data_IF_007311699742
#
_entry.id   IF_007311699742
#
_cell.length_a   1.000
_cell.length_b   1.000
_cell.length_c   1.000
_cell.angle_alpha   90.00
_cell.angle_beta   90.00
_cell.angle_gamma   90.00
#
_symmetry.space_group_name_H-M   'P 1'
#
loop_
_entity.id
_entity.type
_entity.pdbx_description
1 polymer ?
#
# COMPACT_ATOMS: atom_id res chain seq x y z
N UNK A 1 -15.05 -5.23 -19.22
CA UNK A 1 -13.89 -5.16 -17.68
C UNK A 1 -12.97 -4.01 -18.30
N UNK A 2 -12.88 -2.86 -17.33
CA UNK A 2 -11.47 -1.99 -18.11
C UNK A 2 -10.36 -2.66 -17.42
N UNK A 3 -9.19 -2.69 -17.67
CA UNK A 3 -8.40 -3.65 -17.28
C UNK A 3 -7.51 -2.83 -16.44
N UNK A 4 -7.39 -3.63 -15.11
CA UNK A 4 -6.58 -2.44 -13.77
C UNK A 4 -5.31 -1.91 -14.49
N UNK A 5 -4.48 -2.71 -15.59
CA UNK A 5 -3.11 -2.59 -15.66
C UNK A 5 -2.97 -1.20 -16.59
N UNK A 6 -4.28 -1.04 -17.69
CA UNK A 6 -4.22 0.01 -18.00
C UNK A 6 -3.78 1.06 -17.73
N UNK A 7 -4.46 1.39 -16.44
CA UNK A 7 -3.77 2.31 -15.68
C UNK A 7 -2.57 2.54 -15.36
N UNK A 8 -1.80 2.12 -15.25
CA UNK A 8 0.21 1.11 -15.20
C UNK A 8 0.77 2.25 -16.54
N UNK A 9 0.15 1.43 -17.57
CA UNK A 9 0.37 2.29 -19.05
C UNK A 9 0.55 3.85 -19.06
N UNK A 10 -0.54 4.21 -18.39
CA UNK A 10 -1.00 5.95 -18.84
C UNK A 10 -0.33 6.98 -18.55
N UNK A 11 0.93 7.43 -19.35
CA UNK A 11 1.88 8.01 -18.09
C UNK A 11 1.06 9.69 -17.67
N UNK A 12 -0.27 9.76 -18.29
CA UNK A 12 -0.82 10.63 -17.40
C UNK A 12 -1.76 10.28 -16.42
N UNK A 13 -1.62 9.23 -15.91
CA UNK A 13 -2.39 8.56 -14.67
C UNK A 13 -2.04 9.44 -13.36
N UNK A 14 -2.70 9.54 -12.52
CA UNK A 14 -2.94 10.40 -11.47
C UNK A 14 -2.45 9.42 -10.21
N UNK A 15 -2.05 9.93 -9.13
CA UNK A 15 -1.76 8.84 -7.78
C UNK A 15 -3.23 8.70 -7.05
N UNK A 16 -4.60 9.30 -7.97
CA UNK A 16 -5.47 9.51 -7.04
C UNK A 16 -6.56 7.92 -8.22
N UNK A 17 -5.95 8.22 -8.89
CA UNK A 17 -6.91 6.98 -10.02
C UNK A 17 -5.95 5.92 -9.69
N UNK A 18 -4.95 5.77 -9.42
CA UNK A 18 -4.16 4.51 -9.15
C UNK A 18 -4.71 3.53 -7.90
N UNK A 19 -4.82 4.38 -6.43
CA UNK A 19 -4.96 4.46 -5.56
C UNK A 19 -6.67 3.84 -5.42
N UNK A 20 -7.65 4.31 -6.27
CA UNK A 20 -8.99 4.08 -5.96
C UNK A 20 -9.54 3.01 -6.46
N UNK A 21 -9.23 2.21 -7.41
CA UNK A 21 -9.39 1.13 -8.09
C UNK A 21 -8.79 0.18 -7.62
N UNK A 22 -7.69 0.29 -7.00
CA UNK A 22 -6.73 -0.73 -6.38
C UNK A 22 -7.15 -1.52 -5.02
N UNK A 23 -7.45 -1.06 -4.49
CA UNK A 23 -8.77 -1.53 -3.50
C UNK A 23 -8.92 -2.41 -3.39
N UNK A 24 -10.40 -2.37 -4.14
CA UNK A 24 -10.95 -3.38 -4.65
C UNK A 24 -9.99 -4.54 -5.14
N UNK A 25 -9.47 -4.95 -6.26
CA UNK A 25 -8.31 -5.86 -6.63
C UNK A 25 -7.51 -6.63 -5.62
N UNK A 26 -7.14 -5.88 -4.68
CA UNK A 26 -6.34 -6.21 -3.59
C UNK A 26 -6.96 -6.82 -2.64
N UNK A 27 -8.41 -6.73 -2.13
CA UNK A 27 -9.93 -7.21 -1.78
C UNK A 27 -9.93 -8.67 -2.45
N UNK A 28 -9.98 -8.64 -3.78
CA UNK A 28 -10.26 -10.10 -4.49
C UNK A 28 -9.33 -10.76 -4.07
N UNK A 29 -7.83 -10.57 -4.29
CA UNK A 29 -6.86 -11.50 -4.31
C UNK A 29 -6.51 -11.91 -3.13
N UNK A 30 -7.13 -11.37 -1.72
CA UNK A 30 -6.79 -12.09 -0.62
C UNK A 30 -8.47 -12.60 -0.10
N UNK A 31 -9.18 -12.51 -1.10
CA UNK A 31 -10.29 -13.19 -0.85
C UNK A 31 -10.98 -12.58 0.39
N UNK A 32 -11.59 -11.16 0.15
CA UNK A 32 -12.44 -10.41 0.85
C UNK A 32 -13.76 -10.94 0.52
N UNK A 33 -15.11 -10.50 1.08
CA UNK A 33 -16.47 -11.00 0.81
C UNK A 33 -16.71 -9.30 -0.38
N UNK A 34 -17.53 -9.61 -0.75
CA UNK A 34 -18.08 -9.09 -2.34
C UNK A 34 -18.82 -8.12 -1.28
N UNK A 35 -19.21 -7.52 -0.36
CA UNK A 35 -19.58 -6.03 0.32
C UNK A 35 -18.06 -5.88 1.09
N UNK A 36 -17.24 -6.04 1.46
CA UNK A 36 -16.47 -5.29 1.72
C UNK A 36 -15.21 -4.34 0.96
N UNK A 37 -15.70 -3.34 1.30
CA UNK A 37 -14.77 -2.17 0.47
C UNK A 37 -13.39 -1.63 1.20
N UNK A 38 -13.12 -1.93 2.42
CA UNK A 38 -11.74 -1.19 3.00
C UNK A 38 -10.79 -2.64 3.66
N UNK A 39 -9.67 -2.63 2.81
CA UNK A 39 -8.53 -3.00 3.19
C UNK A 39 -7.88 -3.13 4.14
N UNK A 40 -8.22 -2.10 5.40
CA UNK A 40 -7.91 -2.26 6.54
C UNK A 40 -8.52 -2.90 7.70
N UNK A 41 -9.78 -2.91 7.12
CA UNK A 41 -11.13 -3.70 8.11
C UNK A 41 -10.68 -5.12 8.36
N UNK A 42 -10.24 -5.43 6.56
CA UNK A 42 -10.57 -6.82 5.89
C UNK A 42 -9.32 -7.87 6.74
N UNK A 43 -7.78 -6.41 6.79
CA UNK A 43 -6.60 -6.53 7.19
C UNK A 43 -6.97 -7.09 8.82
N UNK A 44 -7.70 -6.22 9.92
CA UNK A 44 -7.72 -6.46 11.35
C UNK A 44 -8.82 -7.74 11.39
N UNK A 45 -9.96 -7.97 10.69
CA UNK A 45 -10.41 -9.46 10.33
C UNK A 45 -9.67 -10.36 10.45
N UNK A 46 -9.20 -10.54 9.57
CA UNK A 46 -8.01 -11.50 9.11
C UNK A 46 -7.15 -11.66 10.33
N UNK A 47 -6.49 -10.44 11.32
CA UNK A 47 -5.49 -10.59 12.01
C UNK A 47 -6.26 -11.36 13.38
N UNK A 48 -7.26 -10.82 13.67
CA UNK A 48 -8.17 -11.19 14.73
C UNK A 48 -8.72 -13.21 14.66
N UNK A 49 -8.47 -13.14 13.23
CA UNK A 49 -8.47 -14.81 12.97
C UNK A 49 -7.94 -15.43 13.33
N UNK A 50 -6.47 -14.73 12.64
CA UNK A 50 -5.39 -15.71 12.73
C UNK A 50 -4.57 -15.83 14.25
N UNK A 51 -5.32 -14.88 14.72
CA UNK A 51 -4.51 -14.60 16.54
C UNK A 51 -5.11 -15.74 16.87
N UNK A 52 -6.32 -16.54 16.92
CA UNK A 52 -6.83 -17.65 17.83
C UNK A 52 -5.93 -18.77 17.29
N UNK A 53 -5.12 -19.09 16.33
CA UNK A 53 -4.54 -19.99 15.95
C UNK A 53 -3.46 -20.36 16.80
N UNK A 54 -2.76 -21.64 17.33
CA UNK A 54 -2.27 -22.21 17.95
C UNK A 54 -0.72 -21.51 16.91
N UNK A 55 -0.44 -21.88 15.55
CA UNK A 55 0.08 -21.13 14.84
C UNK A 55 -0.61 -19.95 13.81
N UNK A 56 0.07 -18.87 14.46
CA UNK A 56 -0.46 -17.67 13.31
C UNK A 56 0.12 -17.22 12.44
N UNK A 57 -0.20 -17.64 10.84
CA UNK A 57 0.49 -17.42 9.60
C UNK A 57 0.15 -15.71 9.37
N UNK A 58 1.17 -15.04 9.32
CA UNK A 58 0.56 -13.42 9.39
C UNK A 58 1.74 -13.17 8.05
N UNK A 59 2.15 -14.20 7.40
CA UNK A 59 2.43 -13.66 5.96
C UNK A 59 1.04 -13.59 5.23
N UNK A 60 -0.37 -14.47 5.40
CA UNK A 60 -1.13 -14.38 4.98
C UNK A 60 -2.42 -13.16 4.93
N UNK A 61 -1.96 -12.53 6.01
CA UNK A 61 -2.31 -10.93 5.99
C UNK A 61 -2.18 -10.04 5.08
N UNK A 62 -3.95 -9.35 4.19
CA UNK A 62 -3.12 -8.35 3.10
C UNK A 62 -2.48 -7.00 4.13
N UNK A 63 -1.31 -6.46 2.88
CA UNK A 63 -0.89 -5.53 3.45
C UNK A 63 -2.02 -4.05 3.96
N UNK A 64 -1.29 -2.92 4.69
CA UNK A 64 -1.91 -1.90 5.33
C UNK A 64 -2.54 -0.95 3.86
N UNK A 65 -3.56 -0.32 3.88
CA UNK A 65 -3.79 1.30 2.39
C UNK A 65 -2.60 1.51 2.81
N UNK A 66 -1.89 2.31 3.35
CA UNK A 66 -1.11 3.17 3.03
C UNK A 66 0.44 2.45 2.51
N UNK A 67 0.89 1.34 2.61
CA UNK A 67 1.41 0.30 2.21
C UNK A 67 1.16 0.08 1.05
N UNK A 68 -0.23 -0.51 0.92
CA UNK A 68 -0.31 -0.91 -0.53
C UNK A 68 -0.64 0.60 -1.81
N UNK A 69 -0.99 1.58 -1.37
CA UNK A 69 -0.64 2.88 -2.02
C UNK A 69 0.75 3.25 -2.52
N UNK A 70 1.94 3.03 -1.19
CA UNK A 70 3.50 3.30 -1.48
C UNK A 70 3.68 2.15 -2.95
N UNK A 71 3.61 0.65 -2.72
CA UNK A 71 3.51 0.06 -3.49
C UNK A 71 2.85 0.24 -4.83
N UNK A 72 2.02 1.06 -5.04
CA UNK A 72 1.56 0.80 -6.03
C UNK A 72 2.31 2.10 -7.21
N UNK A 73 2.60 2.82 -6.21
CA UNK A 73 3.03 4.47 -6.99
C UNK A 73 4.38 3.98 -7.32
N UNK A 74 5.18 2.94 -6.29
CA UNK A 74 6.91 2.29 -7.08
C UNK A 74 6.17 1.36 -8.61
N UNK A 75 5.44 0.75 -8.41
CA UNK A 75 4.85 0.02 -9.40
C UNK A 75 4.67 1.14 -10.87
N UNK A 76 3.95 1.53 -10.47
CA UNK A 76 4.08 2.90 -11.53
C UNK A 76 5.28 3.23 -12.66
N UNK A 77 5.96 3.71 -11.36
CA UNK A 77 7.02 4.72 -11.43
C UNK A 77 8.06 3.65 -12.87
N UNK A 78 8.35 2.35 -11.67
CA UNK A 78 9.09 1.82 -12.29
C UNK A 78 8.63 0.88 -14.11
N UNK A 79 7.18 1.05 -13.93
CA UNK A 79 6.80 0.64 -15.21
C UNK A 79 7.06 1.90 -16.75
N UNK A 80 6.76 3.35 -15.99
CA UNK A 80 6.78 4.45 -16.68
C UNK A 80 8.07 4.51 -17.14
N UNK A 81 9.17 3.95 -15.80
CA UNK A 81 11.03 3.98 -16.32
C UNK A 81 11.06 3.06 -17.97
N UNK A 82 10.62 1.72 -17.31
CA UNK A 82 10.60 0.86 -18.45
C UNK A 82 9.64 1.56 -20.02
N UNK A 83 9.01 2.30 -19.78
CA UNK A 83 8.41 2.76 -20.88
C UNK A 83 8.59 4.33 -21.83
N UNK A 84 10.22 4.19 -21.09
CA UNK A 84 10.85 5.79 -21.06
C UNK A 84 10.50 7.35 -20.96
N UNK A 85 9.71 7.09 -20.06
CA UNK A 85 8.54 8.49 -19.52
C UNK A 85 9.52 8.69 -18.18
N UNK A 86 9.62 10.26 -18.31
CA UNK A 86 10.63 10.90 -17.00
C UNK A 86 9.37 11.15 -16.00
N UNK A 87 9.22 10.53 -14.98
CA UNK A 87 9.03 10.75 -13.81
C UNK A 87 10.06 10.95 -12.30
N UNK A 88 9.47 12.12 -11.93
CA UNK A 88 10.39 13.23 -10.91
C UNK A 88 9.96 11.63 -9.30
N UNK A 89 10.96 10.83 -8.87
CA UNK A 89 11.14 9.71 -8.18
C UNK A 89 10.22 9.98 -7.11
N UNK A 90 10.91 11.65 -6.34
CA UNK A 90 10.33 12.06 -5.29
C UNK A 90 8.78 12.24 -5.09
N UNK A 91 8.50 12.76 -6.13
CA UNK A 91 6.73 12.52 -6.89
C UNK A 91 5.68 11.12 -6.31
N UNK A 92 6.42 10.15 -6.98
CA UNK A 92 5.75 8.69 -7.55
C UNK A 92 6.52 7.72 -6.58
N UNK A 93 6.37 7.32 -5.29
CA UNK A 93 6.58 6.40 -4.45
C UNK A 93 8.45 5.74 -4.89
N UNK A 94 9.11 6.61 -5.38
CA UNK A 94 10.59 6.80 -5.85
C UNK A 94 11.22 6.75 -4.08
N UNK A 95 10.55 7.61 -2.96
CA UNK A 95 11.00 7.58 -2.02
C UNK A 95 11.43 8.71 -1.21
N UNK A 96 11.82 9.12 -0.56
CA UNK A 96 12.15 10.03 0.58
C UNK A 96 13.74 10.77 0.24
N UNK A 97 13.76 11.71 -0.01
CA UNK A 97 15.41 12.07 -0.25
C UNK A 97 16.07 12.27 0.94
N UNK A 98 17.03 11.17 1.26
CA UNK A 98 17.65 11.60 2.46
C UNK A 98 18.81 13.06 2.77
N UNK A 99 19.19 13.31 3.79
CA UNK A 99 20.49 14.52 3.15
C UNK A 99 21.60 14.73 2.60
N UNK A 100 21.98 12.92 2.32
CA UNK A 100 23.02 12.55 1.54
C UNK A 100 22.74 12.07 0.04
N UNK A 101 21.34 12.68 -0.44
CA UNK A 101 21.05 12.88 -2.31
C UNK A 101 20.40 11.55 -2.42
N UNK A 102 20.36 10.49 -1.52
CA UNK A 102 20.06 9.25 -1.81
C UNK A 102 18.96 8.92 -1.74
N UNK A 103 18.03 8.55 -2.52
CA UNK A 103 16.32 7.93 -2.60
C UNK A 103 16.22 6.93 -1.54
N UNK A 104 15.47 6.89 -0.69
CA UNK A 104 14.86 5.66 0.08
C UNK A 104 13.45 5.03 0.34
N UNK A 105 13.01 4.26 -0.04
CA UNK A 105 12.00 3.77 -0.70
C UNK A 105 10.67 3.91 0.80
N UNK A 106 9.63 4.67 0.39
CA UNK A 106 8.93 4.89 1.34
C UNK A 106 7.78 3.61 1.58
N UNK A 107 7.75 2.83 2.78
CA UNK A 107 7.07 1.69 2.95
C UNK A 107 5.84 2.04 3.01
N UNK A 108 5.03 2.67 3.83
CA UNK A 108 3.49 3.37 4.25
C UNK A 108 3.77 4.76 4.91
N UNK A 109 2.61 5.62 4.48
CA UNK A 109 2.56 7.04 4.73
C UNK A 109 1.85 7.32 6.52
N UNK A 110 1.41 5.85 6.27
CA UNK A 110 0.36 4.95 7.66
C UNK A 110 1.37 5.65 8.93
N UNK A 111 0.80 6.11 10.39
CA UNK A 111 1.45 6.09 11.30
C UNK A 111 1.68 4.55 11.84
N UNK A 112 2.90 4.04 12.76
CA UNK A 112 2.81 2.84 12.97
C UNK A 112 2.09 2.44 14.30
N UNK A 113 1.01 3.24 14.93
CA UNK A 113 0.06 3.21 15.58
C UNK A 113 -0.74 4.37 16.41
N UNK A 114 -2.01 4.72 16.48
CA UNK A 114 -2.22 6.15 16.44
C UNK A 114 -1.92 6.77 18.08
N UNK A 115 -1.09 7.84 17.74
CA UNK A 115 -0.92 8.59 18.85
C UNK A 115 -0.95 8.42 20.03
N UNK A 116 -2.66 7.82 20.44
CA UNK A 116 -3.21 7.94 21.86
C UNK A 116 -2.53 6.75 22.07
N UNK A 117 -2.28 5.59 21.58
CA UNK A 117 -1.64 4.52 21.97
C UNK A 117 -0.11 4.89 22.17
N UNK A 118 0.66 5.32 21.02
CA UNK A 118 1.96 5.74 21.62
C UNK A 118 2.08 6.50 22.86
N UNK A 119 1.26 7.75 23.04
CA UNK A 119 1.20 7.87 23.94
C UNK A 119 0.83 7.74 25.51
N UNK A 120 0.40 6.66 25.19
CA UNK A 120 -0.21 5.95 26.81
C UNK A 120 0.60 4.33 27.11
N UNK A 121 1.85 4.38 26.21
CA UNK A 121 2.80 3.07 26.28
C UNK A 121 4.22 3.88 26.56
N UNK A 122 4.32 3.98 28.25
CA UNK A 122 5.93 4.17 28.72
C UNK A 122 6.53 3.20 29.45
N UNK A 123 8.08 3.46 29.39
CA UNK A 123 8.56 1.98 30.26
C UNK A 123 8.75 3.19 31.21
N UNK A 124 8.51 1.77 32.38
CA UNK A 124 8.60 2.10 33.77
C UNK A 124 10.14 1.89 34.18
#
# INVERSE_FOLDING_TARGET
MKNIADIFYNPSSTSDAISHDDEKMFLAIYKANANEHNLNNHRCAAFLKSSTRVKSDLSSLPPTKGALEQNLLTVYLQIQQWLNNQLPPDQWGGGTRGDDGFLFPVKTNDPGAPDTILNSIFCR
#
